data_IF_223217200835
#
_entry.id   IF_223217200835
#
_cell.length_a   1.000
_cell.length_b   1.000
_cell.length_c   1.000
_cell.angle_alpha   90.00
_cell.angle_beta   90.00
_cell.angle_gamma   90.00
#
_symmetry.space_group_name_H-M   'P 1'
#
loop_
_entity.id
_entity.type
_entity.pdbx_description
1 polymer ?
#
# COMPACT_ATOMS: atom_id res chain seq x y z
N UNK A 1 -6.66 -15.33 25.46
CA UNK A 1 -6.22 -15.93 24.78
C UNK A 1 -4.64 -16.67 25.38
N UNK A 2 -4.65 -17.63 24.93
CA UNK A 2 -2.98 -18.38 25.15
C UNK A 2 -2.63 -18.56 23.79
N UNK A 3 -1.01 -18.34 23.85
CA UNK A 3 0.10 -18.69 22.53
C UNK A 3 -0.70 -19.78 21.64
N UNK A 4 -1.07 -20.84 22.28
CA UNK A 4 -1.22 -21.77 21.18
C UNK A 4 -2.89 -21.95 20.61
N UNK A 5 -3.11 -20.51 20.74
CA UNK A 5 -4.41 -20.28 20.40
C UNK A 5 -4.27 -19.55 19.40
N UNK A 6 -3.56 -18.83 19.03
CA UNK A 6 -2.58 -18.61 17.88
C UNK A 6 -2.79 -18.89 16.73
N UNK A 7 -4.03 -18.84 15.62
CA UNK A 7 -3.66 -19.54 14.18
C UNK A 7 -3.66 -18.99 13.44
N UNK A 8 -2.46 -18.65 11.81
CA UNK A 8 -3.21 -18.08 10.71
C UNK A 8 -4.60 -17.58 9.99
N UNK A 9 -5.04 -17.13 9.98
CA UNK A 9 -6.40 -17.03 9.02
C UNK A 9 -6.41 -18.01 8.46
N UNK A 10 -7.70 -18.67 7.80
CA UNK A 10 -8.04 -19.88 6.90
C UNK A 10 -7.54 -19.37 5.76
N UNK A 11 -6.65 -20.50 4.66
CA UNK A 11 -6.24 -20.14 3.76
C UNK A 11 -4.47 -19.21 3.80
N UNK A 12 -4.09 -18.70 4.52
CA UNK A 12 -3.09 -18.00 5.03
C UNK A 12 -1.46 -18.60 4.80
N UNK A 13 -1.87 -20.33 5.14
CA UNK A 13 -0.49 -21.27 4.64
C UNK A 13 -0.84 -22.03 3.84
N UNK A 14 -0.48 -22.63 2.98
CA UNK A 14 -0.17 -23.82 2.16
C UNK A 14 0.84 -25.07 2.96
N UNK A 15 0.86 -25.58 2.69
CA UNK A 15 1.51 -27.01 2.52
C UNK A 15 3.03 -26.81 1.16
N UNK A 16 3.79 -26.79 1.78
CA UNK A 16 5.03 -26.42 1.17
C UNK A 16 5.29 -27.88 0.11
N UNK A 17 5.18 -27.29 -1.69
CA UNK A 17 5.09 -28.66 -2.54
C UNK A 17 6.82 -29.45 -2.37
N UNK A 18 7.05 -30.03 -1.66
CA UNK A 18 8.25 -31.32 -2.24
C UNK A 18 8.06 -32.20 -3.53
N UNK A 19 9.34 -31.75 -3.96
CA UNK A 19 9.44 -32.23 -5.59
C UNK A 19 10.60 -33.64 -5.30
N UNK A 20 9.99 -34.89 -5.99
CA UNK A 20 11.53 -35.89 -5.72
C UNK A 20 11.41 -36.93 -5.24
N UNK A 21 10.38 -37.01 -3.97
CA UNK A 21 10.22 -37.69 -3.05
C UNK A 21 9.52 -39.26 -3.08
N UNK A 22 10.14 -39.78 -4.47
CA UNK A 22 8.96 -40.86 -4.83
C UNK A 22 8.32 -40.65 -5.81
N UNK A 23 8.44 -41.55 -6.30
CA UNK A 23 7.32 -41.86 -7.86
C UNK A 23 5.60 -41.70 -7.38
N UNK A 24 5.23 -42.22 -5.88
CA UNK A 24 3.64 -42.31 -5.32
C UNK A 24 3.49 -41.16 -4.98
N UNK A 25 4.38 -39.85 -5.03
CA UNK A 25 3.88 -38.71 -4.15
C UNK A 25 3.47 -37.85 -5.67
N UNK A 26 3.17 -38.61 -6.69
CA UNK A 26 3.08 -37.97 -8.31
C UNK A 26 3.70 -36.98 -8.60
N UNK A 27 4.85 -36.66 -7.57
CA UNK A 27 5.65 -35.11 -8.10
C UNK A 27 7.32 -35.98 -8.22
N UNK A 28 7.49 -37.52 -7.93
CA UNK A 28 8.90 -37.96 -8.33
C UNK A 28 9.50 -37.57 -9.88
N UNK A 29 10.17 -38.59 -10.50
CA UNK A 29 10.39 -38.98 -11.53
C UNK A 29 11.45 -37.28 -12.48
N UNK A 30 10.18 -36.42 -13.11
CA UNK A 30 11.09 -35.52 -13.82
C UNK A 30 10.44 -34.01 -12.85
N UNK A 31 10.01 -34.04 -11.66
CA UNK A 31 9.74 -33.19 -10.93
C UNK A 31 8.71 -31.95 -10.94
N UNK A 32 7.98 -32.62 -12.06
CA UNK A 32 7.15 -30.99 -12.78
C UNK A 32 7.57 -30.76 -13.64
N UNK A 33 9.07 -30.91 -14.00
CA UNK A 33 9.73 -30.06 -15.02
C UNK A 33 9.41 -30.52 -16.42
N UNK A 34 9.08 -31.54 -16.92
CA UNK A 34 8.79 -32.18 -17.53
C UNK A 34 10.67 -32.97 -18.35
N UNK A 35 10.51 -33.77 -18.96
CA UNK A 35 11.45 -34.54 -19.90
C UNK A 35 12.71 -33.68 -20.05
N UNK A 36 12.60 -33.05 -21.68
CA UNK A 36 13.76 -32.26 -22.10
C UNK A 36 13.31 -30.47 -22.34
N UNK A 37 14.32 -29.93 -22.46
CA UNK A 37 14.42 -28.53 -22.90
C UNK A 37 15.18 -27.80 -21.54
N UNK A 38 14.97 -26.38 -22.24
CA UNK A 38 16.17 -25.33 -21.09
C UNK A 38 15.92 -25.47 -19.63
N UNK A 39 14.33 -25.54 -19.51
CA UNK A 39 13.49 -25.42 -18.43
C UNK A 39 14.04 -26.40 -17.18
N UNK A 40 13.91 -27.48 -17.83
CA UNK A 40 14.28 -28.63 -17.31
C UNK A 40 15.92 -29.11 -16.26
N UNK A 41 16.85 -28.06 -16.81
CA UNK A 41 18.09 -28.64 -16.36
C UNK A 41 18.15 -27.24 -14.86
N UNK A 42 19.15 -27.70 -14.54
CA UNK A 42 19.90 -26.97 -12.86
C UNK A 42 19.86 -25.53 -13.61
N UNK A 43 19.79 -24.75 -12.42
CA UNK A 43 19.85 -23.20 -12.33
C UNK A 43 19.23 -22.80 -13.52
N UNK A 44 18.60 -23.63 -14.59
CA UNK A 44 18.20 -22.67 -15.55
C UNK A 44 16.63 -21.47 -15.71
N UNK A 45 17.20 -20.21 -15.61
CA UNK A 45 16.16 -19.23 -15.54
C UNK A 45 16.57 -18.40 -16.66
N UNK A 46 14.79 -18.63 -17.64
CA UNK A 46 14.88 -17.64 -18.53
C UNK A 46 14.00 -16.06 -18.15
N UNK A 47 14.61 -15.63 -18.66
CA UNK A 47 14.23 -13.69 -18.14
C UNK A 47 13.20 -13.84 -18.65
N UNK A 48 11.98 -12.96 -18.03
CA UNK A 48 10.81 -12.84 -18.60
C UNK A 48 10.73 -12.64 -20.15
N UNK A 49 9.25 -12.79 -20.90
CA UNK A 49 9.78 -11.76 -22.58
C UNK A 49 11.08 -12.37 -23.05
N UNK A 50 11.84 -13.32 -23.17
CA UNK A 50 12.48 -14.12 -23.91
C UNK A 50 11.98 -14.46 -25.07
N UNK A 51 11.98 -14.08 -25.75
CA UNK A 51 11.64 -14.55 -27.61
C UNK A 51 12.43 -15.91 -28.15
N UNK A 52 13.46 -16.70 -27.73
CA UNK A 52 13.93 -16.97 -28.19
C UNK A 52 15.36 -16.55 -29.17
N UNK A 53 15.80 -15.58 -29.51
CA UNK A 53 16.22 -14.55 -29.89
C UNK A 53 15.58 -13.84 -30.75
N UNK A 54 14.50 -13.76 -30.72
CA UNK A 54 14.02 -12.52 -31.67
C UNK A 54 13.97 -11.33 -30.71
N UNK A 55 14.04 -10.14 -31.17
CA UNK A 55 13.73 -8.98 -30.77
C UNK A 55 12.03 -8.95 -29.97
N UNK A 56 12.48 -8.90 -28.24
CA UNK A 56 11.07 -9.26 -27.55
C UNK A 56 9.39 -8.17 -28.08
N UNK A 57 8.75 -8.53 -27.85
CA UNK A 57 7.02 -7.55 -28.60
C UNK A 57 7.55 -6.23 -27.87
N UNK A 58 8.03 -6.09 -26.45
CA UNK A 58 8.22 -4.79 -25.32
C UNK A 58 8.90 -3.98 -26.14
N UNK A 59 9.42 -4.26 -27.25
CA UNK A 59 11.18 -3.47 -27.87
C UNK A 59 10.78 -3.39 -29.12
N UNK A 60 9.78 -4.33 -29.91
CA UNK A 60 8.97 -3.72 -31.37
C UNK A 60 7.85 -2.78 -31.09
N UNK A 61 7.32 -2.87 -30.03
CA UNK A 61 6.09 -1.67 -29.91
C UNK A 61 6.67 -0.44 -29.66
N UNK A 62 5.93 0.71 -30.20
CA UNK A 62 6.60 1.95 -30.07
C UNK A 62 5.87 2.60 -28.84
N UNK A 63 6.82 2.98 -28.06
CA UNK A 63 6.91 3.49 -26.43
C UNK A 63 6.26 5.18 -26.78
N UNK A 64 5.02 4.98 -25.78
CA UNK A 64 3.97 6.17 -25.87
C UNK A 64 4.17 6.80 -24.54
N UNK A 65 4.42 7.99 -24.71
CA UNK A 65 3.53 9.16 -23.31
C UNK A 65 5.28 9.29 -22.54
N UNK A 66 4.84 10.16 -21.41
CA UNK A 66 5.90 10.06 -20.87
C UNK A 66 5.02 10.13 -19.08
N UNK A 67 5.80 10.19 -18.21
CA UNK A 67 6.10 9.07 -16.95
C UNK A 67 6.50 10.67 -15.92
N UNK A 68 5.42 11.32 -15.75
CA UNK A 68 5.34 12.34 -14.85
C UNK A 68 6.06 11.89 -13.21
N UNK A 69 6.50 10.21 -12.26
CA UNK A 69 6.24 9.84 -11.83
C UNK A 69 7.38 10.55 -10.87
N UNK A 70 8.60 11.30 -11.37
CA UNK A 70 9.11 12.13 -10.54
C UNK A 70 8.71 13.72 -10.24
N UNK A 71 7.63 13.88 -10.17
CA UNK A 71 7.05 15.28 -9.91
C UNK A 71 5.94 15.22 -8.89
N UNK A 72 5.52 14.13 -9.02
CA UNK A 72 4.42 13.48 -8.44
C UNK A 72 4.33 13.80 -7.03
N UNK A 73 3.30 14.64 -6.38
CA UNK A 73 3.44 14.80 -5.22
C UNK A 73 2.87 13.30 -4.38
N UNK A 74 3.11 12.89 -3.27
CA UNK A 74 2.69 11.85 -2.88
C UNK A 74 3.04 12.48 -1.52
N UNK A 75 1.28 12.09 -0.70
CA UNK A 75 0.70 12.42 0.72
C UNK A 75 0.64 11.58 1.01
N UNK A 76 0.84 11.37 2.83
CA UNK A 76 0.18 10.18 3.59
C UNK A 76 -1.08 10.83 3.72
N UNK A 77 -1.91 9.60 3.66
CA UNK A 77 -3.40 9.62 3.44
C UNK A 77 -4.17 9.00 4.58
N UNK A 78 -4.50 9.99 5.44
CA UNK A 78 -5.63 9.46 6.90
C UNK A 78 -6.97 9.99 6.57
N UNK A 79 -8.17 8.96 7.05
CA UNK A 79 -9.06 8.75 6.88
C UNK A 79 -9.69 9.89 8.04
N UNK A 80 -10.63 10.67 8.07
CA UNK A 80 -11.45 11.49 9.04
C UNK A 80 -12.28 10.05 10.47
N UNK A 81 -12.69 8.47 9.74
CA UNK A 81 -12.91 7.51 10.52
C UNK A 81 -11.89 7.10 11.49
N UNK A 82 -10.90 7.31 10.98
CA UNK A 82 -9.38 6.98 11.52
C UNK A 82 -9.45 7.95 12.65
N UNK A 83 -9.45 9.61 12.81
CA UNK A 83 -8.95 10.42 13.15
C UNK A 83 -10.25 10.06 14.87
N UNK A 84 -11.21 9.98 14.28
CA UNK A 84 -12.57 9.83 15.58
C UNK A 84 -12.19 8.52 16.45
N UNK A 85 -11.52 7.50 15.72
CA UNK A 85 -10.99 6.32 17.21
C UNK A 85 -9.62 6.89 17.68
N UNK A 86 -8.89 7.50 17.30
CA UNK A 86 -7.58 7.73 17.76
C UNK A 86 -7.09 8.87 18.98
N UNK A 87 -8.45 10.26 18.34
CA UNK A 87 -7.90 11.35 19.22
C UNK A 87 -9.08 11.43 20.01
N UNK A 88 -8.93 12.65 20.78
CA UNK A 88 -10.08 12.52 21.66
C UNK A 88 -10.88 13.86 21.24
N UNK A 89 -12.20 14.46 21.61
CA UNK A 89 -12.37 15.96 21.82
C UNK A 89 -12.06 17.01 21.87
N UNK A 90 -11.57 17.73 21.10
CA UNK A 90 -11.13 18.90 21.29
C UNK A 90 -9.44 18.97 21.01
N UNK A 91 -9.37 17.59 19.93
CA UNK A 91 -8.00 17.63 20.28
C UNK A 91 -7.11 18.29 18.88
N UNK A 92 -5.66 18.99 18.64
CA UNK A 92 -5.52 19.40 17.79
C UNK A 92 -4.76 17.95 16.95
N UNK A 93 -5.08 17.95 15.58
CA UNK A 93 -4.41 17.66 14.76
C UNK A 93 -3.34 18.09 13.60
N UNK A 94 -1.95 17.82 14.38
CA UNK A 94 -0.84 18.35 13.66
C UNK A 94 -0.55 16.87 12.73
N UNK A 95 0.66 17.24 12.16
CA UNK A 95 1.36 16.19 11.53
C UNK A 95 2.50 15.55 12.72
N UNK A 96 2.25 16.50 13.48
CA UNK A 96 3.43 15.27 15.21
C UNK A 96 2.87 14.49 15.36
N UNK A 97 1.45 15.04 16.13
CA UNK A 97 0.51 14.30 16.62
C UNK A 97 -0.25 12.66 15.72
N UNK A 98 -0.05 12.80 14.39
CA UNK A 98 -0.59 12.15 13.81
C UNK A 98 0.89 10.79 13.80
N UNK A 99 1.82 11.22 13.56
CA UNK A 99 3.16 10.40 13.45
C UNK A 99 3.36 9.88 15.07
N UNK A 100 2.77 10.37 16.55
CA UNK A 100 2.74 9.88 17.47
C UNK A 100 1.62 8.98 17.47
N UNK A 101 0.31 9.04 17.37
CA UNK A 101 -0.64 8.10 17.06
C UNK A 101 -0.52 7.01 15.81
N UNK A 102 1.02 7.14 15.03
CA UNK A 102 0.85 5.87 14.54
C UNK A 102 0.63 6.19 13.64
N UNK A 103 -0.27 7.02 12.82
CA UNK A 103 -1.47 7.06 11.60
C UNK A 103 -0.72 7.12 10.44
N UNK A 104 0.86 8.38 10.62
CA UNK A 104 1.40 8.46 9.39
C UNK A 104 3.05 7.87 10.14
N UNK A 105 3.25 7.03 9.09
CA UNK A 105 4.47 5.98 9.49
C UNK A 105 5.22 6.36 8.16
N UNK A 106 6.91 5.87 8.38
CA UNK A 106 7.87 6.51 7.59
C UNK A 106 7.94 6.62 6.50
N UNK A 107 8.44 6.52 5.34
CA UNK A 107 8.39 7.39 4.09
C UNK A 107 8.55 8.86 3.50
N UNK A 108 8.94 9.14 2.25
CA UNK A 108 9.77 10.65 1.82
C UNK A 108 7.74 10.93 1.26
N UNK A 109 6.98 11.41 2.17
CA UNK A 109 6.02 12.18 2.04
C UNK A 109 5.95 13.15 1.74
N UNK A 110 5.86 14.34 1.10
CA UNK A 110 5.77 15.78 0.41
C UNK A 110 4.33 16.35 1.03
N UNK A 111 3.68 15.37 2.63
CA UNK A 111 2.61 16.46 3.16
C UNK A 111 1.83 15.40 3.79
N UNK A 112 0.79 15.60 4.34
CA UNK A 112 -0.68 14.63 5.05
C UNK A 112 -1.74 15.56 4.55
N UNK A 113 -2.16 14.85 4.18
CA UNK A 113 -3.87 14.91 3.70
C UNK A 113 -4.69 14.23 4.12
N UNK A 114 -5.90 14.83 4.60
CA UNK A 114 -7.08 14.05 5.49
C UNK A 114 -8.32 14.34 3.91
N UNK A 115 -8.71 12.80 4.09
CA UNK A 115 -10.17 12.55 3.57
C UNK A 115 -11.45 11.80 4.42
N UNK A 116 -12.53 12.60 3.64
CA UNK A 116 -13.76 12.33 4.24
C UNK A 116 -14.39 10.96 4.30
N UNK A 117 -13.43 10.07 4.35
CA UNK A 117 -14.12 8.47 4.70
C UNK A 117 -14.48 8.21 6.25
N UNK A 118 -15.68 8.35 6.33
CA UNK A 118 -16.44 7.41 7.41
C UNK A 118 -16.63 8.95 8.43
N UNK A 119 -17.95 8.84 8.94
CA UNK A 119 -18.51 9.98 10.26
C UNK A 119 -17.74 10.84 11.44
N UNK A 120 -17.70 12.23 11.59
CA UNK A 120 -17.18 12.50 12.61
C UNK A 120 -18.08 13.01 13.30
N UNK A 121 -18.11 13.00 15.09
CA UNK A 121 -18.98 13.41 15.81
C UNK A 121 -18.19 14.52 16.60
N UNK A 122 -16.76 14.45 16.52
CA UNK A 122 -15.75 14.90 17.65
C UNK A 122 -15.50 16.28 16.84
N UNK A 123 -15.11 17.39 18.00
CA UNK A 123 -14.68 18.49 17.43
C UNK A 123 -13.20 18.42 17.36
N UNK A 124 -12.55 18.51 15.77
CA UNK A 124 -11.25 18.76 15.78
C UNK A 124 -10.47 20.18 15.53
N UNK A 125 -9.22 20.37 15.70
CA UNK A 125 -8.32 21.55 15.29
C UNK A 125 -7.88 20.81 14.75
N UNK A 126 -7.98 20.98 13.12
CA UNK A 126 -6.94 20.45 11.97
C UNK A 126 -5.70 21.16 11.50
N UNK A 127 -4.74 21.10 11.63
CA UNK A 127 -3.52 21.65 10.67
C UNK A 127 -2.63 20.57 9.89
N UNK A 128 -3.21 20.92 8.93
CA UNK A 128 -2.70 19.96 7.88
C UNK A 128 -2.42 20.74 6.48
N UNK A 129 -1.45 20.08 5.80
CA UNK A 129 -1.06 20.32 4.55
C UNK A 129 -2.35 20.45 3.58
N UNK A 130 -3.17 19.52 3.09
CA UNK A 130 -4.16 19.17 2.95
C UNK A 130 -5.28 18.82 3.25
N UNK A 131 -6.20 18.95 2.81
CA UNK A 131 -7.85 18.50 3.71
C UNK A 131 -9.05 18.65 2.14
N UNK A 132 -9.67 16.97 2.30
CA UNK A 132 -10.45 17.21 1.21
C UNK A 132 -11.97 18.01 1.19
N UNK A 133 -12.53 18.45 0.38
CA UNK A 133 -13.67 18.88 0.93
C UNK A 133 -14.77 18.42 1.05
N UNK A 134 -15.15 16.84 1.12
CA UNK A 134 -16.15 16.24 1.88
C UNK A 134 -15.53 15.96 3.51
N UNK A 135 -14.12 16.18 3.64
CA UNK A 135 -13.51 15.86 5.14
C UNK A 135 -14.07 17.62 5.58
N UNK A 136 -13.44 18.28 5.39
CA UNK A 136 -13.57 20.13 5.55
C UNK A 136 -15.33 20.40 6.19
N UNK A 137 -15.93 19.27 5.04
CA UNK A 137 -17.16 20.27 5.38
C UNK A 137 -17.96 18.71 6.69
N UNK A 138 -17.46 17.23 7.24
CA UNK A 138 -17.65 16.80 7.63
C UNK A 138 -17.00 17.31 9.35
N UNK A 139 -16.27 18.02 9.38
CA UNK A 139 -15.22 18.23 10.22
C UNK A 139 -15.93 19.67 11.01
N UNK A 140 -16.32 20.46 10.29
CA UNK A 140 -17.17 21.85 10.16
C UNK A 140 -18.40 21.64 10.77
N UNK A 141 -19.39 20.66 9.97
CA UNK A 141 -20.66 20.47 10.67
C UNK A 141 -20.72 19.79 12.30
N UNK A 142 -19.17 18.78 12.25
CA UNK A 142 -19.01 18.70 14.03
C UNK A 142 -18.58 19.69 14.87
N UNK A 143 -18.42 20.46 14.42
CA UNK A 143 -17.67 22.37 15.03
C UNK A 143 -16.49 22.44 15.19
N UNK A 144 -15.60 21.53 14.24
CA UNK A 144 -14.30 21.65 14.25
C UNK A 144 -13.48 22.68 13.16
N UNK A 145 -12.53 22.92 13.12
CA UNK A 145 -12.07 23.66 12.64
C UNK A 145 -10.99 23.44 11.52
N UNK A 146 -10.84 24.13 10.44
CA UNK A 146 -9.62 23.44 9.61
C UNK A 146 -8.75 24.71 9.19
N UNK A 147 -7.40 24.41 9.41
CA UNK A 147 -6.32 25.43 8.93
C UNK A 147 -5.45 24.65 7.45
N UNK A 148 -5.68 25.12 6.41
CA UNK A 148 -4.60 24.90 5.56
C UNK A 148 -3.04 25.14 5.42
N UNK A 149 -2.15 24.74 5.57
CA UNK A 149 -0.95 25.01 5.85
C UNK A 149 -0.22 25.80 4.39
N UNK A 150 -1.30 25.77 3.20
CA UNK A 150 -0.91 26.48 2.33
C UNK A 150 -1.81 28.21 1.95
N UNK A 151 -2.90 27.88 2.87
CA UNK A 151 -3.11 29.51 2.72
C UNK A 151 -2.47 30.63 3.37
N UNK A 152 -1.66 30.14 4.63
CA UNK A 152 -0.53 31.05 5.91
C UNK A 152 0.51 31.67 5.08
N UNK A 153 0.75 31.14 4.10
CA UNK A 153 2.23 31.60 3.22
C UNK A 153 1.99 32.24 1.88
N UNK A 154 0.63 33.03 1.28
CA UNK A 154 0.59 34.21 0.93
C UNK A 154 -0.20 35.63 1.28
N UNK A 155 0.62 35.78 2.74
CA UNK A 155 0.01 36.78 3.39
C UNK A 155 1.26 37.90 4.01
#
# INVERSE_FOLDING_TARGET
MRLNDLKPAPGAKHRRKRLGNGESSGLGKTCGKGHKGQKSRAGASIRPGFEGGQMPLNRRLPKKGFSNARFKTVYAVVNVATLEERFDDGATIDEAALREAGLVQGGAWDGVKILGNGDVSKKFTVQVDKVSAAAREKIEKAGGTVVDAQESSDS
#
